data_IF_748478177554
#
_entry.id   IF_748478177554
#
_cell.length_a   1.000
_cell.length_b   1.000
_cell.length_c   1.000
_cell.angle_alpha   90.00
_cell.angle_beta   90.00
_cell.angle_gamma   90.00
#
_symmetry.space_group_name_H-M   'P 1'
#
loop_
_entity.id
_entity.type
_entity.pdbx_description
1 polymer ?
#
# COMPACT_ATOMS: atom_id res chain seq x y z
N UNK A 1 7.21 -10.57 -4.41
CA UNK A 1 7.28 -9.61 -5.52
C UNK A 1 8.28 -9.11 -6.29
N UNK A 2 9.51 -8.80 -5.03
CA UNK A 2 10.32 -8.22 -6.14
C UNK A 2 11.19 -8.71 -7.76
N UNK A 3 10.93 -10.03 -7.98
CA UNK A 3 11.07 -10.68 -8.66
C UNK A 3 9.59 -10.91 -10.25
N UNK A 4 9.08 -9.99 -9.93
CA UNK A 4 7.65 -10.10 -10.85
C UNK A 4 8.02 -8.74 -12.32
N UNK A 5 8.78 -7.51 -11.19
CA UNK A 5 9.20 -6.38 -12.56
C UNK A 5 10.33 -6.35 -12.70
N UNK A 6 11.13 -6.75 -12.12
CA UNK A 6 13.23 -6.88 -12.71
C UNK A 6 12.99 -7.43 -13.77
N UNK A 7 12.22 -8.61 -14.47
CA UNK A 7 12.37 -9.18 -15.75
C UNK A 7 12.12 -8.16 -17.06
N UNK A 8 11.41 -7.27 -16.41
CA UNK A 8 10.91 -6.18 -18.01
C UNK A 8 12.09 -5.27 -18.07
N UNK A 9 12.85 -5.13 -17.13
CA UNK A 9 13.83 -4.12 -17.38
C UNK A 9 15.29 -4.85 -17.90
N UNK A 10 15.94 -3.56 -18.86
CA UNK A 10 17.09 -4.23 -19.48
C UNK A 10 18.03 -3.20 -19.62
N UNK A 11 19.31 -2.84 -19.55
CA UNK A 11 20.05 -1.65 -19.90
C UNK A 11 20.86 -2.15 -21.67
N UNK A 12 20.28 -1.40 -22.17
CA UNK A 12 20.81 -0.88 -23.93
C UNK A 12 21.41 0.67 -23.94
N UNK A 13 22.60 0.67 -24.07
CA UNK A 13 23.21 1.90 -24.33
C UNK A 13 23.41 2.72 -22.92
N UNK A 14 23.54 2.13 -21.69
CA UNK A 14 23.59 2.56 -20.33
C UNK A 14 22.51 3.24 -19.87
N UNK A 15 21.43 2.91 -20.88
CA UNK A 15 19.86 3.59 -20.27
C UNK A 15 19.21 2.11 -19.79
N UNK A 16 18.09 2.75 -19.05
CA UNK A 16 17.54 1.16 -18.31
C UNK A 16 16.23 1.60 -19.39
N UNK A 17 15.58 0.62 -19.86
CA UNK A 17 14.81 0.60 -21.11
C UNK A 17 13.62 -0.79 -20.47
N UNK A 18 12.51 -0.23 -20.25
CA UNK A 18 11.18 -1.22 -20.04
C UNK A 18 10.84 -2.00 -20.74
N UNK A 19 10.30 -3.25 -20.78
CA UNK A 19 9.01 -3.94 -21.90
C UNK A 19 7.93 -4.39 -21.38
N UNK A 20 7.16 -4.52 -21.84
CA UNK A 20 5.81 -4.88 -21.68
C UNK A 20 5.52 -6.54 -20.88
N UNK A 21 4.71 -7.27 -20.61
CA UNK A 21 4.49 -8.83 -20.58
C UNK A 21 4.51 -9.67 -22.69
N UNK A 22 4.31 -8.60 -23.27
CA UNK A 22 4.68 -8.95 -24.89
C UNK A 22 6.14 -9.07 -25.44
N UNK A 23 6.55 -8.34 -24.67
CA UNK A 23 8.10 -7.74 -25.70
C UNK A 23 8.27 -6.80 -25.84
N UNK A 24 7.18 -5.56 -25.84
CA UNK A 24 7.43 -3.98 -26.47
C UNK A 24 7.89 -3.49 -25.90
N UNK A 25 8.70 -2.47 -26.26
CA UNK A 25 9.41 -1.32 -25.55
C UNK A 25 8.60 -0.22 -24.42
N UNK A 26 8.27 0.31 -23.24
CA UNK A 26 7.53 1.09 -22.60
C UNK A 26 7.86 2.66 -23.23
N UNK A 27 7.14 3.29 -24.30
CA UNK A 27 6.99 4.87 -23.98
C UNK A 27 6.48 5.62 -23.48
N UNK A 28 6.83 6.54 -22.80
CA UNK A 28 6.41 7.61 -22.07
C UNK A 28 5.25 8.24 -22.11
N UNK A 29 4.15 8.28 -21.42
CA UNK A 29 2.64 8.95 -21.60
C UNK A 29 2.73 10.10 -21.12
N UNK A 30 3.87 10.43 -20.28
CA UNK A 30 3.74 12.06 -20.29
C UNK A 30 4.02 13.00 -21.42
N UNK A 31 3.38 14.39 -21.85
CA UNK A 31 3.39 14.82 -22.99
C UNK A 31 5.00 15.75 -22.92
N UNK A 32 5.73 15.64 -22.06
CA UNK A 32 7.10 16.79 -22.11
C UNK A 32 8.16 15.73 -22.64
N UNK A 33 7.90 14.31 -22.19
CA UNK A 33 9.06 13.34 -22.74
C UNK A 33 8.31 12.24 -24.04
N UNK A 34 6.85 12.42 -24.34
CA UNK A 34 6.35 11.80 -25.69
C UNK A 34 7.06 11.53 -26.23
N UNK A 35 7.00 10.05 -26.91
CA UNK A 35 7.85 9.61 -27.95
C UNK A 35 9.00 8.65 -27.89
N UNK A 36 9.35 9.45 -26.27
CA UNK A 36 10.99 8.86 -26.25
C UNK A 36 10.21 7.37 -25.09
N UNK A 37 11.18 6.32 -25.06
CA UNK A 37 11.31 5.65 -24.02
C UNK A 37 11.16 5.70 -22.56
N UNK A 38 9.80 5.13 -22.01
CA UNK A 38 9.59 5.94 -20.26
C UNK A 38 10.67 5.55 -19.48
N UNK A 39 10.87 6.54 -18.63
CA UNK A 39 12.19 6.63 -17.84
C UNK A 39 11.77 5.42 -16.39
N UNK A 40 12.84 5.23 -15.47
CA UNK A 40 12.30 3.89 -15.00
C UNK A 40 11.10 3.90 -13.92
N UNK A 41 11.44 5.02 -13.46
CA UNK A 41 9.37 4.91 -12.41
C UNK A 41 8.54 5.56 -13.07
N UNK A 42 8.50 5.68 -14.39
CA UNK A 42 7.06 5.71 -15.45
C UNK A 42 6.54 4.04 -15.82
N UNK A 43 7.92 3.63 -16.23
CA UNK A 43 8.02 2.00 -16.98
C UNK A 43 6.85 1.42 -15.76
N UNK A 44 7.67 1.24 -14.57
CA UNK A 44 7.27 0.72 -13.51
C UNK A 44 5.79 0.98 -13.12
N UNK A 45 5.24 2.21 -13.25
CA UNK A 45 4.07 2.51 -12.64
C UNK A 45 3.12 1.70 -13.95
N UNK A 46 3.58 2.14 -15.36
CA UNK A 46 3.07 1.41 -16.40
C UNK A 46 2.76 -0.22 -15.98
N UNK A 47 4.11 -0.48 -15.69
CA UNK A 47 3.83 -2.24 -15.55
C UNK A 47 3.05 -2.44 -14.34
N UNK A 48 3.08 -1.28 -13.25
CA UNK A 48 2.42 -2.20 -12.18
C UNK A 48 0.34 -1.65 -12.39
N UNK A 49 0.47 -0.61 -13.15
CA UNK A 49 -0.80 -0.68 -13.78
C UNK A 49 -1.65 -1.34 -14.68
N UNK A 50 -0.63 -2.22 -15.29
CA UNK A 50 -1.29 -3.67 -16.32
C UNK A 50 -0.92 -4.94 -15.28
N UNK A 51 -0.77 -4.59 -14.40
CA UNK A 51 -0.27 -6.32 -13.08
C UNK A 51 -1.77 -6.55 -13.05
N UNK A 52 -2.16 -7.80 -13.35
CA UNK A 52 -3.96 -8.37 -12.67
C UNK A 52 -3.95 -8.23 -11.21
N UNK A 53 -3.24 -8.34 -10.33
CA UNK A 53 -3.00 -8.80 -8.77
C UNK A 53 -2.38 -7.13 -8.43
N UNK A 54 -2.39 -5.92 -9.10
CA UNK A 54 -1.93 -4.62 -8.53
C UNK A 54 -2.72 -4.14 -7.24
N UNK A 55 -3.12 -4.40 -6.93
CA UNK A 55 -4.26 -4.58 -5.34
C UNK A 55 -3.41 -4.82 -4.41
N UNK A 56 -3.00 -6.10 -5.07
CA UNK A 56 -1.75 -7.11 -3.57
C UNK A 56 -0.78 -6.61 -3.04
N UNK A 57 0.00 -5.84 -4.41
CA UNK A 57 1.27 -4.71 -4.38
C UNK A 57 0.88 -3.74 -3.60
N UNK A 58 -0.15 -3.15 -4.14
CA UNK A 58 -0.40 -1.65 -3.65
C UNK A 58 -1.19 -1.61 -2.40
N UNK A 59 -2.15 -2.64 -1.85
CA UNK A 59 -2.65 -2.47 -0.70
C UNK A 59 -1.45 -2.80 0.11
N UNK A 60 -0.82 -2.10 1.08
CA UNK A 60 -0.16 -2.73 2.34
C UNK A 60 -0.91 -3.53 2.81
N UNK A 61 0.70 -4.84 2.24
CA UNK A 61 0.13 -6.36 2.83
C UNK A 61 -0.15 -6.02 4.32
N UNK A 62 -1.58 -6.55 4.75
CA UNK A 62 -1.57 -6.54 6.42
C UNK A 62 -0.90 -7.20 7.22
N UNK A 63 0.47 -7.66 6.79
CA UNK A 63 1.86 -7.53 7.14
C UNK A 63 1.56 -6.40 8.75
N UNK A 64 1.20 -6.71 9.39
CA UNK A 64 1.89 -5.60 10.93
C UNK A 64 3.38 -6.11 10.63
N UNK A 65 3.78 -4.76 10.36
CA UNK A 65 5.27 -4.54 10.61
C UNK A 65 5.39 -5.08 11.81
N UNK A 66 6.14 -5.49 12.51
CA UNK A 66 6.25 -5.78 13.42
C UNK A 66 6.38 -5.06 14.56
N UNK A 67 6.62 -3.59 14.05
CA UNK A 67 6.24 -2.45 15.46
C UNK A 67 5.16 -1.40 14.81
N UNK A 68 4.79 -1.79 13.80
CA UNK A 68 3.34 -0.63 13.46
C UNK A 68 2.22 -1.11 14.04
N UNK A 69 1.97 -0.44 15.26
CA UNK A 69 0.99 -0.06 16.15
C UNK A 69 -0.15 0.15 14.86
N UNK A 70 -1.52 -1.02 15.57
CA UNK A 70 -2.64 -1.14 14.08
C UNK A 70 -3.35 0.25 14.80
N UNK A 71 -3.52 1.51 14.28
CA UNK A 71 -3.73 2.59 14.20
C UNK A 71 -5.33 2.12 13.68
N UNK A 72 -6.08 2.34 14.40
CA UNK A 72 -7.74 2.06 14.10
C UNK A 72 -7.44 3.00 13.22
N UNK A 73 -8.05 2.29 11.97
CA UNK A 73 -8.40 3.15 10.36
C UNK A 73 -9.42 2.31 9.48
N UNK A 74 -10.43 1.47 9.54
CA UNK A 74 -10.42 0.90 8.42
C UNK A 74 -11.09 0.05 7.84
N UNK A 75 -12.73 0.03 8.54
CA UNK A 75 -13.73 -1.08 7.58
C UNK A 75 -14.18 -2.14 8.63
N UNK A 76 -15.70 -2.10 9.18
CA UNK A 76 -16.55 -3.42 9.18
C UNK A 76 -16.82 -4.41 9.69
N UNK A 77 -16.60 -5.02 10.45
CA UNK A 77 -16.74 -5.67 12.01
C UNK A 77 -16.78 -5.73 13.01
N UNK A 78 -18.02 -6.26 13.47
CA UNK A 78 -18.63 -5.90 14.49
C UNK A 78 -17.63 -5.41 15.82
N UNK A 79 -18.27 -4.16 16.55
CA UNK A 79 -17.60 -4.04 17.72
C UNK A 79 -17.73 -4.49 19.01
N UNK A 80 -17.69 -5.90 19.21
CA UNK A 80 -17.99 -6.73 20.23
C UNK A 80 -16.81 -6.98 20.79
N UNK A 81 -15.20 -6.50 20.20
CA UNK A 81 -14.70 -7.24 21.02
C UNK A 81 -13.46 -6.32 21.67
N UNK A 82 -14.56 -4.66 22.13
CA UNK A 82 -13.79 -3.69 22.54
C UNK A 82 -13.52 -4.06 23.71
N UNK A 83 -12.13 -4.70 24.56
CA UNK A 83 -12.76 -4.76 26.14
C UNK A 83 -11.58 -3.93 27.23
N UNK A 84 -12.06 -3.15 27.98
CA UNK A 84 -11.50 -2.05 28.93
C UNK A 84 -9.83 -2.43 29.24
N UNK A 85 -10.15 -4.03 29.10
CA UNK A 85 -8.34 -4.88 29.79
C UNK A 85 -7.59 -4.94 28.85
N UNK A 86 -7.96 -4.47 27.79
CA UNK A 86 -7.03 -5.22 26.43
C UNK A 86 -6.84 -3.59 25.70
N UNK A 87 -6.99 -2.22 26.28
CA UNK A 87 -6.52 -1.59 25.94
C UNK A 87 -5.51 -0.86 26.68
N UNK A 88 -4.03 -0.55 26.05
CA UNK A 88 -3.24 0.60 26.65
C UNK A 88 -3.55 2.27 27.01
N UNK A 89 -2.78 2.66 27.64
CA UNK A 89 -2.98 3.58 28.43
C UNK A 89 -3.38 5.21 27.15
N UNK A 90 -2.24 4.74 26.31
CA UNK A 90 -2.73 5.86 25.23
C UNK A 90 -4.34 5.38 24.45
N UNK A 91 -4.15 3.75 24.40
CA UNK A 91 -5.73 3.66 23.62
C UNK A 91 -6.81 4.01 24.65
N UNK A 92 -6.72 3.76 25.92
CA UNK A 92 -8.03 4.28 27.02
C UNK A 92 -8.14 6.05 26.68
N UNK A 93 -6.88 6.85 26.64
CA UNK A 93 -6.69 8.11 26.38
C UNK A 93 -7.58 8.36 25.25
N UNK A 94 -6.89 7.94 24.24
CA UNK A 94 -7.77 8.38 22.58
C UNK A 94 -9.01 7.76 22.24
N UNK A 95 -9.72 7.05 22.98
CA UNK A 95 -11.03 6.17 22.82
C UNK A 95 -11.87 7.24 23.65
N UNK A 96 -11.52 7.58 24.95
CA UNK A 96 -12.01 8.41 25.69
C UNK A 96 -12.24 10.18 25.32
N UNK A 97 -11.00 10.35 24.50
CA UNK A 97 -10.76 11.73 23.35
C UNK A 97 -12.44 12.24 22.39
N UNK A 98 -12.16 10.91 21.88
CA UNK A 98 -12.83 10.53 20.90
C UNK A 98 -14.39 9.73 21.03
N UNK A 99 -14.97 9.17 21.83
CA UNK A 99 -15.80 8.69 21.77
C UNK A 99 -16.75 9.18 23.38
N UNK A 100 -16.06 9.71 24.16
CA UNK A 100 -16.18 9.96 25.75
C UNK A 100 -15.73 9.25 26.78
N UNK A 101 -15.48 9.70 27.71
CA UNK A 101 -15.72 8.82 29.24
C UNK A 101 -16.91 7.90 29.32
N UNK A 102 -18.03 8.04 29.26
CA UNK A 102 -19.14 7.35 29.15
C UNK A 102 -19.06 6.51 28.34
N UNK A 103 -18.79 6.09 27.14
CA UNK A 103 -18.75 5.24 25.80
C UNK A 103 -17.48 4.11 26.59
N UNK A 104 -16.76 5.04 27.32
CA UNK A 104 -15.73 3.80 27.68
C UNK A 104 -15.87 2.85 29.22
N UNK A 105 -16.45 3.51 29.89
CA UNK A 105 -17.21 2.73 30.94
C UNK A 105 -18.61 1.83 30.82
N UNK A 106 -19.03 1.92 29.42
CA UNK A 106 -20.27 1.34 28.32
C UNK A 106 -19.12 -0.66 27.99
N UNK A 107 -18.13 -0.27 27.86
CA UNK A 107 -17.30 -1.25 26.95
C UNK A 107 -16.97 -2.56 28.34
N UNK A 108 -17.23 -3.76 27.66
CA UNK A 108 -17.30 -4.66 28.86
C UNK A 108 -15.40 -4.90 29.61
N UNK A 109 -15.58 -5.02 30.52
CA UNK A 109 -14.13 -5.25 31.52
C UNK A 109 -13.23 -5.79 30.85
#
# INVERSE_FOLDING_TARGET
AQAFFGRHFQIKDGKVVATDGQGNELYSRKPETAGSLADFEESLAILVDSYPNKDSILKSSGMSGAGANPSVGGNGGSQTNLKRSKMSAEEKHKFVEENGHEAFLKLDK
#
